data_IF_289465864988
#
_entry.id   IF_289465864988
#
_cell.length_a   1.000
_cell.length_b   1.000
_cell.length_c   1.000
_cell.angle_alpha   90.00
_cell.angle_beta   90.00
_cell.angle_gamma   90.00
#
_symmetry.space_group_name_H-M   'P 1'
#
loop_
_entity.id
_entity.type
_entity.pdbx_description
1 polymer ?
#
# COMPACT_ATOMS: atom_id res chain seq x y z
N UNK A 1 28.46 6.55 -12.30
CA UNK A 1 27.42 5.77 -12.49
C UNK A 1 26.78 5.46 -10.84
N UNK A 2 27.51 5.12 -10.03
CA UNK A 2 27.10 4.59 -8.48
C UNK A 2 26.52 5.65 -7.95
N UNK A 3 26.68 7.13 -7.69
CA UNK A 3 26.71 8.44 -7.42
C UNK A 3 25.03 8.52 -8.06
N UNK A 4 25.05 8.66 -9.28
CA UNK A 4 23.28 9.02 -9.22
C UNK A 4 22.26 7.95 -9.34
N UNK A 5 22.64 6.89 -9.11
CA UNK A 5 21.81 5.60 -8.51
C UNK A 5 21.30 6.23 -7.08
N UNK A 6 22.55 6.05 -6.37
CA UNK A 6 22.41 6.45 -4.66
C UNK A 6 21.43 7.54 -4.35
N UNK A 7 21.84 8.79 -5.28
CA UNK A 7 21.34 10.10 -5.29
C UNK A 7 19.79 9.99 -5.04
N UNK A 8 19.29 9.08 -6.88
CA UNK A 8 18.08 8.81 -7.07
C UNK A 8 17.45 7.97 -5.53
N UNK A 9 17.71 7.33 -5.08
CA UNK A 9 18.02 6.25 -3.88
C UNK A 9 17.35 7.44 -2.90
N UNK A 10 18.36 8.53 -2.47
CA UNK A 10 18.15 9.47 -1.54
C UNK A 10 16.36 10.20 -1.52
N UNK A 11 16.79 10.33 -2.94
CA UNK A 11 15.65 11.57 -3.83
C UNK A 11 14.03 10.70 -3.39
N UNK A 12 14.04 9.59 -4.09
CA UNK A 12 13.22 8.76 -3.83
C UNK A 12 12.51 8.46 -1.93
N UNK A 13 13.10 8.42 -1.51
CA UNK A 13 13.31 8.61 0.19
C UNK A 13 12.63 9.55 0.62
N UNK A 14 13.40 10.69 0.25
CA UNK A 14 13.03 11.93 0.46
C UNK A 14 11.64 12.41 0.41
N UNK A 15 10.88 12.23 -0.82
CA UNK A 15 9.67 12.68 -1.07
C UNK A 15 8.90 11.71 -0.86
N UNK A 16 8.91 10.37 -0.87
CA UNK A 16 7.77 9.69 -0.17
C UNK A 16 7.97 10.01 1.01
N UNK A 17 9.13 10.18 2.38
CA UNK A 17 8.79 10.55 3.70
C UNK A 17 8.08 12.33 3.98
N UNK A 18 7.70 12.72 2.92
CA UNK A 18 7.15 13.92 2.51
C UNK A 18 5.61 13.75 2.77
N UNK A 19 5.13 12.53 2.32
CA UNK A 19 3.74 11.26 2.35
C UNK A 19 3.60 10.85 3.36
N UNK A 20 4.30 10.01 3.68
CA UNK A 20 4.42 8.68 4.83
C UNK A 20 5.40 9.09 5.58
N UNK A 21 5.51 9.99 6.41
CA UNK A 21 6.24 10.40 7.85
C UNK A 21 7.29 8.88 8.59
N UNK A 22 6.30 7.94 8.55
CA UNK A 22 6.65 6.54 9.32
C UNK A 22 7.83 5.32 8.24
N UNK A 23 7.63 6.14 7.27
CA UNK A 23 9.01 5.02 6.00
C UNK A 23 10.53 5.20 6.87
N UNK A 24 11.12 4.18 6.54
CA UNK A 24 12.03 3.29 7.75
C UNK A 24 13.17 3.44 6.44
N UNK A 25 12.26 2.45 5.24
CA UNK A 25 13.70 2.30 4.60
C UNK A 25 12.82 1.86 3.35
N UNK A 26 13.92 2.79 1.93
CA UNK A 26 12.80 2.31 0.32
C UNK A 26 13.53 0.72 0.55
N UNK A 27 12.76 -0.11 0.13
CA UNK A 27 13.05 -1.72 -0.39
C UNK A 27 13.21 -1.41 -2.05
N UNK A 28 12.34 -1.06 -2.52
CA UNK A 28 12.48 -1.07 -4.16
C UNK A 28 11.93 0.17 -4.91
N UNK A 29 12.06 0.44 -6.21
CA UNK A 29 11.28 1.55 -6.74
C UNK A 29 11.70 1.52 -7.90
N UNK A 30 10.48 1.78 -8.85
CA UNK A 30 10.11 1.39 -10.61
C UNK A 30 10.18 2.56 -11.38
N UNK A 31 10.07 2.64 -12.30
CA UNK A 31 9.95 3.84 -12.91
C UNK A 31 8.60 4.33 -13.06
N UNK A 32 7.95 3.42 -13.65
CA UNK A 32 6.99 3.69 -14.20
C UNK A 32 5.69 2.30 -14.07
N UNK A 33 4.64 2.84 -13.19
CA UNK A 33 3.57 1.44 -12.59
C UNK A 33 1.98 1.68 -13.30
N UNK A 34 1.12 1.67 -13.81
CA UNK A 34 -0.15 1.40 -14.34
C UNK A 34 -1.00 1.13 -12.94
N UNK A 35 -1.88 1.54 -12.37
CA UNK A 35 -3.07 1.49 -11.37
C UNK A 35 -4.17 1.27 -11.66
N UNK A 36 -4.76 0.20 -12.21
CA UNK A 36 -5.98 -0.43 -12.12
C UNK A 36 -6.76 -1.00 -10.78
N UNK A 37 -8.38 -0.62 -11.35
CA UNK A 37 -9.15 -1.61 -10.04
C UNK A 37 -9.99 -2.22 -10.44
N UNK A 38 -9.79 -3.30 -9.72
CA UNK A 38 -11.23 -4.19 -10.69
C UNK A 38 -12.13 -3.93 -10.06
N UNK A 39 -13.26 -3.91 -11.11
CA UNK A 39 -15.20 -3.71 -11.09
C UNK A 39 -15.59 -4.97 -10.80
N UNK A 40 -16.09 -4.82 -10.03
CA UNK A 40 -16.83 -5.91 -9.18
C UNK A 40 -17.77 -6.31 -10.06
N UNK A 41 -19.00 -5.27 -10.30
CA UNK A 41 -20.51 -4.55 -11.27
C UNK A 41 -20.13 -5.32 -12.55
N UNK A 42 -18.87 -4.55 -13.45
CA UNK A 42 -18.50 -4.96 -14.78
C UNK A 42 -17.87 -6.15 -14.98
N UNK A 43 -17.34 -6.65 -13.36
CA UNK A 43 -16.25 -7.65 -14.10
C UNK A 43 -14.57 -7.48 -14.98
N UNK A 44 -14.63 -6.33 -14.84
CA UNK A 44 -13.47 -5.71 -15.54
C UNK A 44 -12.61 -4.84 -14.98
N UNK A 45 -11.20 -4.95 -15.86
CA UNK A 45 -9.96 -3.58 -14.81
C UNK A 45 -10.60 -2.02 -14.93
N UNK A 46 -10.51 -1.12 -14.75
CA UNK A 46 -10.76 0.27 -14.65
C UNK A 46 -9.73 0.62 -14.59
N UNK A 47 -8.85 1.87 -15.42
CA UNK A 47 -7.67 2.36 -15.15
C UNK A 47 -7.90 3.72 -14.38
N UNK A 48 -7.64 3.51 -13.03
CA UNK A 48 -7.49 4.59 -12.12
C UNK A 48 -7.17 5.93 -12.06
N UNK A 49 -6.78 6.27 -13.49
CA UNK A 49 -6.02 7.54 -13.69
C UNK A 49 -4.43 7.83 -13.25
N UNK A 50 -4.32 6.75 -12.70
CA UNK A 50 -3.08 6.56 -11.55
C UNK A 50 -1.73 5.94 -12.59
N UNK A 51 -0.48 6.83 -12.66
CA UNK A 51 0.59 6.60 -13.77
C UNK A 51 1.80 7.13 -12.77
N UNK A 52 2.66 6.27 -12.95
CA UNK A 52 4.04 7.12 -12.43
C UNK A 52 4.91 5.96 -11.63
N UNK A 53 6.09 6.51 -11.20
CA UNK A 53 7.04 5.79 -10.19
C UNK A 53 6.37 5.24 -9.07
N UNK A 54 6.51 3.95 -9.00
CA UNK A 54 6.39 3.36 -7.63
C UNK A 54 7.59 2.98 -6.74
N UNK A 55 6.86 3.39 -5.80
CA UNK A 55 7.70 2.78 -4.18
C UNK A 55 7.14 2.07 -3.52
N UNK A 56 8.20 0.93 -3.51
CA UNK A 56 7.96 -0.03 -1.89
C UNK A 56 9.07 0.35 -0.86
N UNK A 57 8.62 0.15 0.55
CA UNK A 57 9.17 0.87 1.47
C UNK A 57 8.81 -0.29 2.88
N UNK A 58 9.39 -0.08 4.04
CA UNK A 58 9.09 -0.64 5.50
C UNK A 58 8.73 0.78 6.01
N UNK A 59 7.71 0.47 7.19
CA UNK A 59 7.24 1.56 7.70
C UNK A 59 7.91 1.49 9.41
N UNK A 60 7.90 2.17 10.15
CA UNK A 60 8.31 1.88 11.20
C UNK A 60 7.14 1.80 11.95
N UNK A 61 7.05 0.81 12.65
CA UNK A 61 5.71 0.32 13.97
C UNK A 61 6.13 0.57 15.20
N UNK A 62 5.05 1.42 15.76
CA UNK A 62 5.26 1.67 17.19
C UNK A 62 5.03 0.13 18.12
N UNK A 63 6.14 -0.76 17.90
CA UNK A 63 6.03 -1.74 18.80
C UNK A 63 5.37 -1.73 20.31
N UNK A 64 5.07 -1.96 21.07
CA UNK A 64 5.13 -1.86 23.14
C UNK A 64 6.32 -3.09 23.15
N UNK A 65 6.92 -2.72 23.48
CA UNK A 65 8.39 -4.22 23.93
C UNK A 65 8.22 -4.90 24.93
N UNK A 66 7.70 -4.65 25.50
CA UNK A 66 6.73 -5.48 26.84
C UNK A 66 5.53 -6.30 26.37
N UNK A 67 4.57 -5.93 25.32
CA UNK A 67 3.47 -6.75 24.79
C UNK A 67 3.74 -7.53 23.64
N UNK A 68 4.89 -7.31 22.96
CA UNK A 68 4.89 -6.61 21.10
C UNK A 68 3.64 -6.20 20.52
N UNK A 69 2.51 -5.20 21.23
CA UNK A 69 1.61 -5.06 20.63
C UNK A 69 1.55 -3.37 19.52
N UNK A 70 1.64 -3.63 18.59
CA UNK A 70 1.47 -2.57 17.41
C UNK A 70 0.44 -1.43 18.28
N UNK A 71 1.22 -0.55 18.78
CA UNK A 71 0.70 1.06 19.28
C UNK A 71 0.69 2.21 18.06
N UNK A 72 -0.24 1.67 17.00
CA UNK A 72 -0.81 2.87 16.05
C UNK A 72 -0.44 4.63 16.55
N UNK A 73 -0.05 5.27 15.81
CA UNK A 73 -1.01 6.64 15.93
C UNK A 73 -2.49 6.34 15.59
N UNK A 74 -3.24 7.06 16.27
CA UNK A 74 -4.47 6.85 14.96
C UNK A 74 -4.51 7.50 13.92
N UNK A 75 -4.93 6.66 12.93
CA UNK A 75 -4.71 7.48 11.60
C UNK A 75 -6.10 8.46 11.33
N UNK A 76 -5.49 9.78 11.20
CA UNK A 76 -6.48 10.79 10.96
C UNK A 76 -7.17 10.46 10.06
N UNK A 77 -8.53 11.39 8.98
CA UNK A 77 -9.05 11.23 8.14
C UNK A 77 -8.52 12.34 8.01
N UNK A 78 -7.58 12.21 6.24
CA UNK A 78 -7.46 13.39 5.93
C UNK A 78 -8.68 14.41 5.22
N UNK A 79 -9.11 15.64 5.78
CA UNK A 79 -9.87 16.47 5.21
C UNK A 79 -9.59 16.66 3.47
N UNK A 80 -9.54 15.19 2.63
CA UNK A 80 -9.58 15.23 1.20
C UNK A 80 -10.88 15.83 0.92
N UNK A 81 -10.31 16.73 -0.64
CA UNK A 81 -11.46 17.13 -1.15
C UNK A 81 -13.04 16.02 -1.15
N UNK A 82 -13.94 16.14 -1.10
CA UNK A 82 -15.00 15.05 -1.69
C UNK A 82 -15.11 14.95 -3.27
N UNK A 83 -13.83 15.48 -4.00
CA UNK A 83 -14.05 14.78 -5.23
C UNK A 83 -13.16 13.54 -5.45
N UNK A 84 -12.45 13.02 -4.79
CA UNK A 84 -11.88 11.45 -4.53
C UNK A 84 -12.21 10.82 -3.44
N UNK A 85 -13.28 10.06 -4.08
CA UNK A 85 -13.82 9.12 -3.58
C UNK A 85 -12.69 8.00 -2.99
N UNK A 86 -12.27 8.30 -1.97
CA UNK A 86 -10.96 7.14 -1.24
C UNK A 86 -11.03 6.72 0.14
N UNK A 87 -11.32 5.22 -0.43
CA UNK A 87 -11.74 4.77 0.81
C UNK A 87 -10.11 4.51 2.07
N UNK A 88 -10.35 5.37 2.58
CA UNK A 88 -9.03 5.72 3.44
C UNK A 88 -9.02 5.01 5.02
N UNK A 89 -7.86 4.26 4.61
CA UNK A 89 -7.57 3.57 6.25
C UNK A 89 -7.79 4.40 7.19
N UNK A 90 -8.39 3.97 8.46
CA UNK A 90 -8.39 4.80 9.81
C UNK A 90 -8.18 3.55 10.71
N UNK A 91 -8.26 4.08 12.20
CA UNK A 91 -7.97 3.71 13.51
C UNK A 91 -6.49 3.66 13.76
N UNK A 92 -5.97 2.23 14.38
CA UNK A 92 -4.19 2.23 14.77
C UNK A 92 -3.43 1.70 13.48
N UNK A 93 -2.62 2.74 13.55
CA UNK A 93 -1.19 2.16 12.37
C UNK A 93 -0.46 1.14 12.86
N UNK A 94 -0.83 0.14 11.75
CA UNK A 94 -0.53 -1.20 11.88
C UNK A 94 0.48 -1.92 10.56
N UNK A 95 0.59 -0.49 9.77
CA UNK A 95 0.78 -1.24 8.07
C UNK A 95 2.41 -1.25 8.50
N UNK A 96 2.62 -2.55 8.34
CA UNK A 96 4.60 -2.47 8.38
C UNK A 96 5.20 -2.33 6.85
N UNK A 97 4.60 -2.27 5.70
CA UNK A 97 4.66 -2.17 4.92
C UNK A 97 3.81 -1.08 3.86
N UNK A 98 4.66 -0.17 2.72
CA UNK A 98 3.66 0.78 2.67
C UNK A 98 4.41 0.50 0.48
N UNK A 99 3.39 0.51 -0.13
CA UNK A 99 3.47 1.16 -1.29
C UNK A 99 2.68 2.22 -2.23
N UNK A 100 3.74 2.80 -2.72
CA UNK A 100 2.73 4.28 -3.39
C UNK A 100 3.28 4.31 -4.52
N UNK A 101 2.26 4.61 -5.85
CA UNK A 101 2.40 5.71 -6.92
C UNK A 101 2.01 6.77 -7.14
N UNK A 102 3.82 7.68 -7.01
CA UNK A 102 3.44 9.06 -7.85
C UNK A 102 2.88 9.19 -8.95
N UNK A 103 1.72 10.00 -8.85
CA UNK A 103 0.99 10.20 -9.97
C UNK A 103 1.29 10.91 -10.60
N UNK A 104 1.33 11.34 -12.04
CA UNK A 104 2.14 11.90 -13.46
C UNK A 104 0.76 12.65 -14.00
N UNK A 105 -0.45 12.24 -13.23
CA UNK A 105 -1.38 12.73 -14.67
C UNK A 105 -1.71 14.06 -13.38
N UNK A 106 -2.17 13.65 -12.11
CA UNK A 106 -3.03 14.35 -11.10
C UNK A 106 -1.89 14.47 -9.70
N UNK A 107 -2.70 15.28 -8.97
CA UNK A 107 -2.06 15.94 -7.61
C UNK A 107 -2.09 14.89 -6.60
N UNK A 108 -3.19 13.47 -7.08
CA UNK A 108 -3.55 12.71 -6.02
C UNK A 108 -2.31 11.30 -6.36
N UNK A 109 -2.21 10.83 -5.50
CA UNK A 109 -1.30 9.46 -5.07
C UNK A 109 -2.00 8.61 -5.00
N UNK A 110 -1.72 7.44 -5.83
CA UNK A 110 -1.80 6.11 -5.22
C UNK A 110 -0.99 5.74 -3.93
N UNK A 111 -2.25 5.19 -2.99
CA UNK A 111 -1.17 4.47 -1.94
C UNK A 111 -1.48 3.41 -0.86
N UNK A 112 -1.32 2.68 -0.09
CA UNK A 112 -1.88 1.15 0.44
C UNK A 112 -0.24 1.32 1.41
N UNK A 113 -1.29 0.65 2.16
CA UNK A 113 -0.53 0.15 3.59
C UNK A 113 -0.80 -1.51 3.58
N UNK A 114 0.01 -1.86 3.94
CA UNK A 114 0.16 -3.68 3.79
C UNK A 114 0.56 -4.08 5.21
N UNK A 115 -0.25 -4.66 5.78
CA UNK A 115 -0.34 -5.71 7.06
C UNK A 115 -0.76 -7.01 7.52
N UNK A 116 0.33 -7.78 7.14
CA UNK A 116 -0.96 -9.84 7.36
C UNK A 116 -0.79 -10.25 8.80
N UNK A 117 -0.49 -8.98 9.90
CA UNK A 117 -0.76 -9.20 11.64
C UNK A 117 -1.42 -9.89 11.59
N UNK A 118 -1.37 -10.78 12.59
CA UNK A 118 -3.14 -11.38 12.87
C UNK A 118 -3.42 -11.05 14.14
N UNK A 119 -2.35 -10.23 14.66
CA UNK A 119 -3.10 -9.39 15.77
C UNK A 119 -3.59 -8.06 15.47
N UNK A 120 -3.27 -7.74 14.55
CA UNK A 120 -3.03 -6.62 13.76
C UNK A 120 -4.67 -6.39 13.10
N UNK A 121 -4.89 -7.24 12.64
CA UNK A 121 -5.76 -7.90 11.66
C UNK A 121 -7.30 -8.18 12.28
N UNK A 122 -7.45 -8.56 13.50
CA UNK A 122 -8.18 -8.90 14.48
C UNK A 122 -8.36 -7.60 15.48
N UNK A 123 -7.82 -7.01 15.88
CA UNK A 123 -8.12 -5.63 16.52
C UNK A 123 -9.08 -4.71 15.51
N UNK A 124 -8.02 -4.39 14.37
CA UNK A 124 -8.82 -3.41 13.20
C UNK A 124 -10.51 -4.49 12.87
N UNK A 125 -10.20 -5.65 13.10
CA UNK A 125 -11.51 -6.11 12.51
C UNK A 125 -12.66 -5.89 13.91
N UNK A 126 -12.73 -5.94 15.19
CA UNK A 126 -12.80 -5.94 16.57
C UNK A 126 -13.43 -4.46 16.19
N UNK A 127 -12.67 -3.60 15.91
CA UNK A 127 -13.08 -1.93 16.17
C UNK A 127 -14.23 -1.45 15.54
N UNK A 128 -14.11 -1.93 13.34
CA UNK A 128 -15.12 -2.15 13.06
C UNK A 128 -16.22 -2.82 13.02
N UNK A 129 -16.23 -3.60 14.17
CA UNK A 129 -17.45 -4.39 14.97
C UNK A 129 -18.21 -3.69 15.83
N UNK A 130 -17.37 -3.13 16.56
CA UNK A 130 -18.28 -2.21 17.57
C UNK A 130 -18.88 -0.38 16.53
N UNK A 131 -18.24 -0.09 15.44
CA UNK A 131 -18.90 0.89 14.77
C UNK A 131 -20.31 0.83 13.98
N UNK A 132 -20.70 -0.25 14.41
CA UNK A 132 -22.00 -1.13 13.05
C UNK A 132 -21.47 -1.23 11.73
N UNK A 133 -20.17 -1.34 11.65
CA UNK A 133 -19.83 -1.71 10.13
C UNK A 133 -19.74 -3.20 10.10
N UNK A 134 -20.26 -3.25 8.59
CA UNK A 134 -19.95 -5.29 8.63
C UNK A 134 -18.61 -5.79 9.20
N UNK A 135 -18.92 -6.96 10.05
CA UNK A 135 -17.77 -7.83 10.51
C UNK A 135 -16.92 -7.94 9.86
N UNK A 136 -17.30 -8.49 8.87
CA UNK A 136 -16.07 -8.73 7.29
C UNK A 136 -15.39 -8.05 6.75
N UNK A 137 -15.51 -6.81 7.18
CA UNK A 137 -14.68 -5.99 6.87
C UNK A 137 -13.29 -5.45 6.36
N UNK A 138 -12.47 -5.52 7.22
CA UNK A 138 -11.00 -5.46 7.50
C UNK A 138 -10.45 -7.48 6.45
N UNK A 139 -9.55 -7.04 5.53
CA UNK A 139 -9.33 -8.59 4.90
C UNK A 139 -7.68 -8.86 5.84
N UNK A 140 -6.86 -9.54 5.02
CA UNK A 140 -5.43 -10.06 4.38
C UNK A 140 -5.35 -9.81 3.71
N UNK A 141 -4.39 -8.88 3.00
CA UNK A 141 -3.54 -8.37 2.07
C UNK A 141 -3.34 -9.67 0.93
N UNK A 142 -4.17 -9.90 0.04
CA UNK A 142 -3.16 -10.89 -0.71
C UNK A 142 -2.45 -10.49 -2.22
N UNK A 143 -1.65 -11.28 -2.37
CA UNK A 143 -0.93 -10.93 -4.15
C UNK A 143 -0.76 -11.84 -4.73
N UNK A 144 -1.20 -11.89 -6.32
CA UNK A 144 -0.95 -12.55 -7.02
C UNK A 144 -0.60 -12.09 -8.41
N UNK A 145 -0.14 -12.59 -9.21
CA UNK A 145 0.67 -12.15 -10.38
C UNK A 145 -0.53 -13.39 -11.49
N UNK A 146 -0.84 -12.68 -12.64
CA UNK A 146 -1.79 -12.88 -13.37
C UNK A 146 -1.48 -12.61 -15.15
N UNK A 147 -0.50 -12.70 -15.95
CA UNK A 147 -0.37 -12.57 -16.89
C UNK A 147 1.04 -11.53 -17.00
N UNK A 148 0.69 -9.96 -17.02
CA UNK A 148 1.34 -8.65 -16.67
C UNK A 148 0.81 -7.96 -15.64
N UNK A 149 -0.39 -8.30 -14.91
CA UNK A 149 -0.77 -7.66 -13.83
C UNK A 149 -0.24 -8.37 -12.13
N UNK A 150 0.44 -7.61 -11.50
CA UNK A 150 0.13 -8.04 -10.19
C UNK A 150 -1.05 -7.28 -9.66
N UNK A 151 -1.32 -8.63 -8.81
CA UNK A 151 -2.85 -8.65 -8.37
C UNK A 151 -2.41 -8.27 -7.50
N UNK A 152 -3.51 -7.23 -6.23
CA UNK A 152 -3.23 -6.96 -4.71
C UNK A 152 -4.78 -6.85 -4.64
N UNK A 153 -5.07 -7.80 -2.97
CA UNK A 153 -6.35 -7.01 -2.92
C UNK A 153 -6.17 -6.80 -1.54
N UNK A 154 -6.64 -5.56 -0.98
CA UNK A 154 -6.32 -4.64 0.01
C UNK A 154 -7.25 -5.11 1.47
N UNK A 155 -6.84 -3.77 2.34
CA UNK A 155 -7.46 -4.77 3.64
C UNK A 155 -9.07 -4.36 3.59
N UNK A 156 -9.52 -3.73 2.53
CA UNK A 156 -10.88 -3.15 2.54
C UNK A 156 -11.52 -3.73 1.61
N UNK A 157 -10.79 -4.94 0.79
CA UNK A 157 -11.56 -5.71 -0.08
C UNK A 157 -11.31 -5.12 -1.45
N UNK A 158 -10.71 -4.24 -2.12
CA UNK A 158 -10.57 -3.21 -2.83
C UNK A 158 -9.70 -4.66 -3.54
N UNK A 159 -9.78 -4.47 -5.44
CA UNK A 159 -8.86 -5.38 -5.74
C UNK A 159 -8.04 -4.60 -6.73
N UNK A 160 -6.30 -4.37 -6.70
CA UNK A 160 -5.93 -3.55 -7.99
C UNK A 160 -4.82 -4.06 -8.57
N UNK A 161 -5.04 -3.71 -9.63
CA UNK A 161 -3.57 -4.32 -10.38
C UNK A 161 -3.11 -3.50 -10.93
N UNK A 162 -1.83 -3.91 -11.02
CA UNK A 162 -0.54 -2.85 -11.19
C UNK A 162 0.31 -3.57 -12.36
N UNK A 163 0.53 -2.64 -13.25
CA UNK A 163 1.32 -3.16 -14.58
C UNK A 163 2.43 -2.27 -14.60
N UNK A 164 3.41 -3.70 -15.18
CA UNK A 164 4.57 -2.97 -15.20
C UNK A 164 5.29 -3.54 -16.13
N UNK A 165 5.57 -2.56 -17.31
CA UNK A 165 6.17 -2.66 -18.59
C UNK A 165 7.80 -3.80 -18.71
N UNK A 166 8.35 -3.70 -17.68
CA UNK A 166 9.61 -4.51 -17.72
C UNK A 166 9.51 -5.68 -16.99
N UNK A 167 9.15 -6.60 -17.70
CA UNK A 167 8.91 -8.41 -17.07
C UNK A 167 9.97 -8.71 -15.74
N UNK A 168 11.28 -8.10 -15.65
CA UNK A 168 12.28 -8.17 -14.67
C UNK A 168 12.12 -7.31 -13.70
N UNK A 169 11.90 -6.39 -13.55
CA UNK A 169 10.98 -5.25 -12.60
C UNK A 169 9.69 -5.93 -12.21
N UNK A 170 8.84 -6.09 -12.90
CA UNK A 170 7.58 -6.82 -12.28
C UNK A 170 7.45 -8.17 -11.97
N UNK A 171 8.42 -8.90 -11.99
CA UNK A 171 8.63 -10.08 -11.31
C UNK A 171 9.03 -9.96 -10.07
N UNK A 172 10.56 -8.88 -9.85
CA UNK A 172 10.99 -8.50 -8.46
C UNK A 172 9.93 -7.75 -7.30
N UNK A 173 9.04 -7.18 -8.58
CA UNK A 173 8.24 -6.58 -7.46
C UNK A 173 7.08 -7.40 -6.99
N UNK A 174 6.14 -8.53 -7.67
CA UNK A 174 5.97 -9.50 -7.55
C UNK A 174 6.28 -10.04 -6.25
N UNK A 175 7.53 -10.48 -6.44
CA UNK A 175 8.29 -11.11 -5.35
C UNK A 175 8.34 -10.27 -4.06
N UNK A 176 8.60 -9.26 -4.00
CA UNK A 176 8.78 -8.69 -2.81
C UNK A 176 7.36 -8.39 -2.31
N UNK A 177 6.41 -7.90 -2.84
CA UNK A 177 5.16 -8.21 -2.21
C UNK A 177 4.41 -9.51 -1.93
N UNK A 178 5.11 -10.17 -2.12
CA UNK A 178 4.82 -11.82 -1.72
C UNK A 178 5.35 -12.10 -0.70
N UNK A 179 6.75 -11.60 -0.11
CA UNK A 179 7.19 -11.62 1.10
C UNK A 179 6.59 -10.58 1.85
N UNK A 180 6.31 -9.36 1.84
CA UNK A 180 5.70 -8.78 2.96
C UNK A 180 4.37 -8.88 3.29
N UNK A 181 3.58 -9.75 2.17
CA UNK A 181 2.39 -10.19 3.39
C UNK A 181 2.43 -12.03 4.16
N UNK A 182 3.81 -12.51 3.45
CA UNK A 182 4.36 -13.81 4.45
C UNK A 182 4.83 -13.32 5.13
N UNK A 183 5.59 -12.71 5.42
CA UNK A 183 6.73 -12.05 6.58
C UNK A 183 5.85 -11.29 7.83
N UNK A 184 4.96 -11.52 7.97
CA UNK A 184 4.37 -10.77 9.21
C UNK A 184 3.86 -11.90 10.39
#
# INVERSE_FOLDING_TARGET
MQTFSDYKKQLNFKVTKTYDDKIRTLVNSVNHCKVYEFDDETSDWQFTNCQGPMMLYERYLNINPQTGDIHGYQLIENEVDDIYETSQLTGEDGYRFGLMVFNRSEQVNFSLGISNDVKFINRQRALRSEENKDTESFFQVKVDLKEDLIILKSHLGQVYGFWIENEGERLLVFNLLKQFVTLQ
#
